data_IF_054112472149
#
_entry.id   IF_054112472149
#
_cell.length_a   1.000
_cell.length_b   1.000
_cell.length_c   1.000
_cell.angle_alpha   90.00
_cell.angle_beta   90.00
_cell.angle_gamma   90.00
#
_symmetry.space_group_name_H-M   'P 1'
#
loop_
_entity.id
_entity.type
_entity.pdbx_description
1 polymer ?
#
# COMPACT_ATOMS: atom_id res chain seq x y z
N UNK A 1 -6.97 -9.71 -8.36
CA UNK A 1 -5.95 -8.36 -8.25
C UNK A 1 -6.84 -7.09 -7.97
N UNK A 2 -6.73 -6.26 -6.95
CA UNK A 2 -6.75 -5.02 -6.99
C UNK A 2 -5.79 -4.01 -7.71
N UNK A 3 -6.09 -2.34 -8.03
CA UNK A 3 -5.02 -1.50 -7.93
C UNK A 3 -5.11 -0.78 -6.41
N UNK A 4 -4.15 -0.40 -5.88
CA UNK A 4 -4.46 0.69 -4.60
C UNK A 4 -3.92 2.14 -5.09
N UNK A 5 -4.55 2.83 -4.79
CA UNK A 5 -4.35 4.39 -4.65
C UNK A 5 -4.17 5.02 -3.39
N UNK A 6 -2.90 5.15 -3.18
CA UNK A 6 -2.57 5.63 -1.80
C UNK A 6 -2.08 7.25 -1.48
N UNK A 7 -2.66 8.10 -0.17
CA UNK A 7 -2.34 9.11 -0.47
C UNK A 7 -0.74 8.99 0.64
N UNK A 8 0.18 9.54 0.10
CA UNK A 8 1.67 9.46 0.36
C UNK A 8 2.26 10.35 2.03
N UNK A 9 1.13 10.38 2.76
CA UNK A 9 1.08 10.83 4.10
C UNK A 9 0.22 9.64 4.40
N UNK A 10 -0.26 8.64 3.76
CA UNK A 10 -0.94 7.37 5.20
C UNK A 10 0.39 6.72 5.70
N UNK A 11 0.25 6.21 6.26
CA UNK A 11 1.46 5.78 7.49
C UNK A 11 1.84 4.48 6.83
N UNK A 12 0.99 4.06 5.92
CA UNK A 12 0.96 2.33 4.98
C UNK A 12 2.39 2.81 3.41
N UNK A 13 2.12 4.06 3.69
CA UNK A 13 2.91 4.88 2.46
C UNK A 13 4.24 4.07 2.08
N UNK A 14 5.39 4.30 2.95
CA UNK A 14 6.60 3.63 3.19
C UNK A 14 6.84 2.45 2.90
N UNK A 15 5.91 1.85 3.30
CA UNK A 15 5.45 0.41 2.70
C UNK A 15 5.03 -0.34 1.99
N UNK A 16 3.82 0.45 1.29
CA UNK A 16 3.29 -0.10 0.21
C UNK A 16 3.49 0.69 -0.77
N UNK A 17 3.85 2.28 -0.84
CA UNK A 17 3.89 2.97 -1.60
C UNK A 17 4.32 2.07 -2.90
N UNK A 18 5.52 1.14 -3.00
CA UNK A 18 6.49 0.96 -4.28
C UNK A 18 5.26 0.14 -5.26
N UNK A 19 4.11 -0.38 -4.96
CA UNK A 19 3.22 -1.06 -5.66
C UNK A 19 1.55 -0.44 -5.72
N UNK A 20 1.84 0.63 -5.35
CA UNK A 20 0.57 1.40 -4.96
C UNK A 20 0.89 2.91 -6.33
N UNK A 21 -0.54 3.28 -6.92
CA UNK A 21 -0.57 4.53 -7.34
C UNK A 21 -0.20 5.52 -6.14
N UNK A 22 0.80 6.09 -5.85
CA UNK A 22 1.39 7.47 -5.03
C UNK A 22 0.47 8.27 -5.11
N UNK A 23 -0.33 9.21 -4.56
CA UNK A 23 -1.58 10.47 -4.46
C UNK A 23 -0.46 11.82 -3.54
N UNK A 24 -0.92 12.77 -4.00
CA UNK A 24 -0.84 14.23 -3.34
C UNK A 24 -2.39 14.37 -2.43
N UNK A 25 -2.95 13.80 -1.55
CA UNK A 25 -4.32 14.06 -0.97
C UNK A 25 -4.87 15.34 -1.07
N UNK A 26 -3.90 16.29 -1.53
CA UNK A 26 -4.19 18.39 -1.75
C UNK A 26 -4.79 17.99 -3.05
N UNK A 27 -4.17 17.44 -3.76
CA UNK A 27 -3.97 17.37 -5.30
C UNK A 27 -5.63 16.35 -5.94
N UNK A 28 -6.61 17.01 -5.89
CA UNK A 28 -8.13 16.15 -6.58
C UNK A 28 -7.66 15.46 -8.00
N UNK A 29 -6.91 16.73 -9.00
CA UNK A 29 -6.82 16.28 -10.33
C UNK A 29 -5.39 15.26 -10.35
N UNK A 30 -4.81 15.22 -9.77
CA UNK A 30 -3.73 13.88 -9.66
C UNK A 30 -4.39 12.61 -8.97
N UNK A 31 -5.19 12.91 -8.18
CA UNK A 31 -6.29 11.73 -7.34
C UNK A 31 -7.28 11.06 -8.55
N UNK A 32 -7.72 12.04 -9.50
CA UNK A 32 -8.87 11.38 -10.19
C UNK A 32 -7.61 10.92 -12.08
N UNK A 33 -6.26 11.33 -11.83
CA UNK A 33 -5.66 10.68 -13.28
C UNK A 33 -5.29 9.39 -12.49
N UNK A 34 -4.46 9.19 -11.17
CA UNK A 34 -4.23 7.91 -10.52
C UNK A 34 -5.80 7.06 -10.48
N UNK A 35 -6.75 7.09 -10.50
CA UNK A 35 -8.08 6.26 -10.48
C UNK A 35 -8.44 5.85 -11.79
N UNK A 36 -8.07 6.80 -13.04
CA UNK A 36 -7.83 6.68 -14.26
C UNK A 36 -6.80 5.46 -14.69
N UNK A 37 -5.94 5.80 -14.08
CA UNK A 37 -4.34 4.73 -14.49
C UNK A 37 -5.10 3.44 -13.68
N UNK A 38 -5.26 3.49 -12.31
CA UNK A 38 -5.45 2.26 -11.85
C UNK A 38 -6.66 0.99 -12.25
N UNK A 39 -7.59 2.06 -13.20
CA UNK A 39 -9.12 1.46 -13.53
C UNK A 39 -8.60 0.25 -14.85
N UNK A 40 -7.59 1.36 -15.69
CA UNK A 40 -6.81 0.68 -16.89
C UNK A 40 -5.96 -0.10 -16.90
N UNK A 41 -5.31 -0.55 -15.19
CA UNK A 41 -4.51 -1.48 -15.44
C UNK A 41 -4.84 -2.63 -15.54
N UNK A 42 -3.64 -3.77 -16.26
CA UNK A 42 -4.10 -5.01 -16.74
C UNK A 42 -3.98 -5.86 -15.67
N UNK A 43 -5.42 -6.72 -15.64
CA UNK A 43 -5.58 -7.71 -14.84
C UNK A 43 -4.61 -8.62 -14.25
N UNK A 44 -3.41 -8.46 -15.10
CA UNK A 44 -2.24 -9.47 -15.18
C UNK A 44 -1.10 -9.07 -14.26
N UNK A 45 -1.00 -7.40 -14.23
CA UNK A 45 -0.22 -6.75 -13.13
C UNK A 45 -0.78 -6.38 -12.12
N UNK A 46 -2.26 -6.15 -12.14
CA UNK A 46 -3.01 -6.12 -11.34
C UNK A 46 -2.55 -7.19 -10.29
N UNK A 47 -2.79 -8.29 -10.60
CA UNK A 47 -2.70 -9.75 -9.86
C UNK A 47 -1.60 -9.83 -9.15
N UNK A 48 -0.19 -9.34 -9.91
CA UNK A 48 0.89 -9.37 -9.43
C UNK A 48 1.51 -8.10 -8.17
N UNK A 49 1.30 -7.48 -8.39
CA UNK A 49 1.03 -5.84 -7.52
C UNK A 49 0.32 -6.14 -6.08
N UNK A 50 -1.07 -7.24 -6.52
CA UNK A 50 -1.80 -7.50 -4.91
C UNK A 50 -1.09 -8.18 -4.40
N UNK A 51 -0.43 -9.23 -5.12
CA UNK A 51 0.70 -9.94 -4.47
C UNK A 51 1.62 -9.44 -3.59
N UNK A 52 2.31 -8.44 -3.99
CA UNK A 52 3.41 -8.07 -2.87
C UNK A 52 2.89 -7.26 -2.14
N UNK A 53 1.89 -6.76 -2.46
CA UNK A 53 0.97 -5.64 -1.74
C UNK A 53 0.46 -6.57 -0.09
N UNK A 54 -0.03 -7.78 -0.14
CA UNK A 54 0.13 -8.47 0.48
C UNK A 54 1.28 -9.47 1.03
N UNK A 55 1.88 -9.60 0.76
CA UNK A 55 3.00 -10.11 1.11
C UNK A 55 3.77 -8.84 2.51
N UNK A 56 3.63 -7.87 1.90
CA UNK A 56 4.11 -6.50 2.66
C UNK A 56 3.33 -6.29 3.81
N UNK A 57 1.87 -6.22 3.82
CA UNK A 57 1.14 -6.04 4.63
C UNK A 57 0.80 -6.83 5.68
N UNK A 58 1.51 -7.90 5.23
CA UNK A 58 1.58 -9.42 6.59
C UNK A 58 2.95 -9.44 6.65
N UNK A 59 4.27 -9.12 6.32
CA UNK A 59 5.43 -9.22 7.07
C UNK A 59 5.51 -8.88 8.70
N UNK A 60 4.74 -8.05 9.03
CA UNK A 60 4.58 -8.13 10.60
C UNK A 60 2.84 -8.13 11.43
N UNK A 61 2.57 -9.04 11.71
CA UNK A 61 1.19 -10.00 12.05
C UNK A 61 1.44 -9.03 13.42
N UNK A 62 -0.01 -8.97 14.13
CA UNK A 62 0.18 -7.96 15.37
C UNK A 62 0.67 -8.72 16.60
N UNK A 63 0.87 -10.13 16.58
CA UNK A 63 1.36 -10.94 17.87
C UNK A 63 2.64 -10.83 17.56
N UNK A 64 3.23 -10.77 16.56
CA UNK A 64 5.37 -10.43 16.24
C UNK A 64 5.11 -8.89 16.78
N UNK A 65 4.26 -8.12 16.23
CA UNK A 65 4.55 -6.56 16.60
C UNK A 65 4.39 -6.44 18.02
N UNK A 66 3.44 -6.99 18.82
CA UNK A 66 2.91 -7.16 20.40
C UNK A 66 4.75 -7.71 20.81
N UNK A 67 4.94 -8.84 20.44
CA UNK A 67 6.11 -9.22 20.91
C UNK A 67 7.42 -8.62 20.62
N UNK A 68 7.46 -7.85 19.83
CA UNK A 68 8.72 -6.96 19.84
C UNK A 68 8.45 -5.90 21.09
N UNK A 69 7.45 -5.62 21.01
CA UNK A 69 7.12 -4.29 22.05
C UNK A 69 7.33 -4.55 23.30
N UNK A 70 6.72 -6.03 23.65
CA UNK A 70 7.37 -6.27 25.00
C UNK A 70 9.10 -6.98 25.03
N UNK A 71 9.52 -7.22 24.24
CA UNK A 71 10.76 -7.59 24.77
C UNK A 71 11.44 -6.24 24.49
N UNK A 72 11.23 -5.08 23.81
CA UNK A 72 12.14 -3.87 23.89
C UNK A 72 11.91 -3.34 25.37
N UNK A 73 11.09 -3.67 26.44
CA UNK A 73 11.12 -3.38 27.74
C UNK A 73 11.81 -4.13 28.96
N UNK A 74 12.20 -5.49 28.32
CA UNK A 74 12.97 -6.06 28.97
C UNK A 74 11.68 -7.45 29.78
#
# INVERSE_FOLDING_TARGET
GMSLVLSRHAGAADELGRDAHLVNPFDVSQTADALHEALSTPPELRRERTARLAAAATALPPAAWLEAQLAALG
#
